data_IF_013202821783
#
_entry.id   IF_013202821783
#
_cell.length_a   1.000
_cell.length_b   1.000
_cell.length_c   1.000
_cell.angle_alpha   90.00
_cell.angle_beta   90.00
_cell.angle_gamma   90.00
#
_symmetry.space_group_name_H-M   'P 1'
#
loop_
_entity.id
_entity.type
_entity.pdbx_description
1 polymer ?
#
# COMPACT_ATOMS: atom_id res chain seq x y z
N UNK A 1 2.81 -13.73 25.08
CA UNK A 1 3.55 -13.92 24.02
C UNK A 1 4.75 -13.36 24.13
N UNK A 2 5.45 -14.64 24.44
CA UNK A 2 7.27 -13.12 24.65
C UNK A 2 7.60 -12.86 23.12
N UNK A 3 7.39 -11.42 23.03
CA UNK A 3 8.35 -10.66 22.02
C UNK A 3 9.40 -10.51 22.27
N UNK A 4 10.36 -11.26 22.43
CA UNK A 4 11.55 -11.35 22.50
C UNK A 4 12.50 -11.85 21.04
N UNK A 5 12.76 -11.68 19.86
CA UNK A 5 12.96 -12.02 18.97
C UNK A 5 14.71 -11.60 18.83
N UNK A 6 15.36 -11.42 19.75
CA UNK A 6 16.93 -11.51 19.52
C UNK A 6 17.06 -12.58 18.38
N UNK A 7 18.33 -12.61 17.74
CA UNK A 7 18.77 -12.58 16.37
C UNK A 7 19.91 -14.29 17.67
N UNK A 8 20.07 -15.19 17.33
CA UNK A 8 21.20 -15.95 17.38
C UNK A 8 21.87 -16.31 15.35
N UNK A 9 23.09 -16.68 15.60
CA UNK A 9 23.35 -16.55 13.96
C UNK A 9 22.79 -17.54 13.12
N UNK A 10 22.19 -18.76 13.45
CA UNK A 10 21.10 -19.55 12.65
C UNK A 10 20.40 -18.69 12.43
N UNK A 11 19.40 -18.46 13.20
CA UNK A 11 18.06 -17.64 12.85
C UNK A 11 18.51 -16.31 11.71
N UNK A 12 19.29 -15.55 12.10
CA UNK A 12 19.74 -14.05 11.38
C UNK A 12 20.28 -15.06 9.98
N UNK A 13 21.25 -15.77 9.51
CA UNK A 13 21.58 -16.63 8.48
C UNK A 13 20.38 -16.77 7.48
N UNK A 14 19.62 -17.93 8.63
CA UNK A 14 18.30 -18.33 7.97
C UNK A 14 17.03 -17.17 7.78
N UNK A 15 16.96 -16.16 8.00
CA UNK A 15 16.37 -14.90 7.32
C UNK A 15 17.18 -14.20 6.25
N UNK A 16 18.08 -14.04 5.83
CA UNK A 16 19.00 -13.32 5.32
C UNK A 16 18.98 -13.80 3.74
N UNK A 17 18.91 -15.44 3.63
CA UNK A 17 19.31 -16.37 2.63
C UNK A 17 17.83 -16.73 1.76
N UNK A 18 16.56 -16.61 3.14
CA UNK A 18 15.59 -16.34 2.41
C UNK A 18 14.80 -15.05 1.31
N UNK A 19 15.74 -13.56 1.71
CA UNK A 19 15.78 -13.08 1.08
C UNK A 19 16.62 -12.27 0.44
N UNK A 20 17.55 -13.44 0.03
CA UNK A 20 18.71 -13.47 -1.29
C UNK A 20 19.41 -12.32 -1.00
N UNK A 21 19.98 -11.67 0.58
CA UNK A 21 20.58 -10.84 -0.17
C UNK A 21 22.47 -10.76 0.93
N UNK A 22 22.26 -11.83 1.50
CA UNK A 22 23.67 -10.93 2.85
C UNK A 22 24.34 -12.36 1.68
N UNK A 23 25.82 -11.82 1.72
CA UNK A 23 27.12 -12.54 1.40
C UNK A 23 27.71 -12.60 3.36
N UNK A 24 27.35 -14.09 3.64
CA UNK A 24 28.29 -14.68 4.73
C UNK A 24 27.96 -13.47 6.49
N UNK A 25 26.89 -14.41 6.49
CA UNK A 25 26.61 -13.32 7.89
C UNK A 25 27.16 -14.27 9.20
N UNK A 26 28.13 -13.19 9.72
CA UNK A 26 28.79 -13.47 11.26
C UNK A 26 28.27 -13.25 12.54
N UNK A 27 28.89 -13.50 13.51
CA UNK A 27 28.45 -13.41 15.19
C UNK A 27 28.31 -11.59 15.35
N UNK A 28 29.16 -11.05 14.63
CA UNK A 28 29.44 -9.34 14.65
C UNK A 28 28.35 -8.62 14.34
N UNK A 29 27.68 -9.36 13.48
CA UNK A 29 26.30 -9.14 12.30
C UNK A 29 25.10 -9.46 13.63
N UNK A 30 24.90 -10.43 13.81
CA UNK A 30 24.27 -10.91 15.38
C UNK A 30 24.43 -9.72 15.95
N UNK A 31 25.54 -9.58 17.26
CA UNK A 31 25.86 -8.56 17.99
C UNK A 31 25.18 -7.23 17.74
N UNK A 32 25.56 -6.84 16.67
CA UNK A 32 24.90 -5.60 16.00
C UNK A 32 23.56 -5.33 15.87
N UNK A 33 22.43 -6.24 15.43
CA UNK A 33 21.53 -6.55 14.92
C UNK A 33 20.82 -6.80 16.77
N UNK A 34 21.32 -7.52 17.41
CA UNK A 34 20.92 -7.07 18.43
C UNK A 34 20.83 -6.10 19.70
N UNK A 35 21.65 -5.21 19.23
CA UNK A 35 22.41 -4.30 19.87
C UNK A 35 21.18 -3.31 19.39
N UNK A 36 21.19 -3.23 17.85
CA UNK A 36 19.79 -2.07 17.23
C UNK A 36 18.60 -2.21 17.68
N UNK A 37 18.05 -3.87 17.85
CA UNK A 37 16.98 -4.29 18.77
C UNK A 37 17.11 -3.74 20.39
N UNK A 38 17.86 -3.87 20.80
CA UNK A 38 17.54 -3.29 22.18
C UNK A 38 17.54 -1.93 22.46
N UNK A 39 18.00 -1.11 21.68
CA UNK A 39 18.28 0.82 21.47
C UNK A 39 16.68 0.91 21.57
N UNK A 40 15.93 0.21 20.16
CA UNK A 40 14.97 0.42 19.66
C UNK A 40 13.76 -0.04 21.13
N UNK A 41 14.15 -1.28 21.50
CA UNK A 41 13.39 -1.53 22.21
C UNK A 41 13.24 -0.18 23.70
N UNK A 42 14.59 0.07 23.91
CA UNK A 42 14.67 0.88 25.14
C UNK A 42 13.74 2.19 24.73
N UNK A 43 14.39 3.17 23.61
CA UNK A 43 13.50 4.02 23.03
C UNK A 43 12.07 4.29 23.48
N UNK A 44 11.52 2.75 23.27
CA UNK A 44 9.78 2.90 23.05
C UNK A 44 9.30 2.74 24.76
N UNK A 45 9.92 2.60 24.85
CA UNK A 45 9.82 2.01 27.00
C UNK A 45 10.29 3.64 27.45
N UNK A 46 11.15 4.22 27.17
CA UNK A 46 11.15 5.35 27.89
C UNK A 46 10.36 6.69 27.18
N UNK A 47 9.88 6.34 25.92
CA UNK A 47 8.76 7.51 25.59
C UNK A 47 7.45 7.26 25.00
N UNK A 48 6.90 7.65 25.71
CA UNK A 48 5.04 7.01 25.50
C UNK A 48 4.51 7.90 24.10
N UNK A 49 5.45 8.66 23.69
CA UNK A 49 5.06 9.20 21.97
C UNK A 49 5.34 7.94 21.22
N UNK A 50 5.21 8.66 19.84
CA UNK A 50 5.38 7.79 18.60
C UNK A 50 6.54 8.40 18.46
N UNK A 51 7.57 7.54 18.05
CA UNK A 51 9.10 7.43 17.64
C UNK A 51 9.76 7.05 16.17
N UNK A 52 10.78 7.52 15.90
CA UNK A 52 11.24 6.92 14.96
C UNK A 52 10.78 5.60 14.84
N UNK A 53 11.16 4.63 13.50
CA UNK A 53 11.39 3.66 13.75
C UNK A 53 9.66 2.66 13.61
N UNK A 54 8.84 3.16 13.93
CA UNK A 54 7.33 3.08 14.52
C UNK A 54 6.11 2.80 13.05
N UNK A 55 5.57 2.32 13.06
CA UNK A 55 4.31 2.31 11.76
C UNK A 55 3.09 2.99 12.13
N UNK A 56 2.53 3.67 11.30
CA UNK A 56 1.47 4.38 10.91
C UNK A 56 0.50 3.37 10.08
N UNK A 57 -0.58 3.27 10.33
CA UNK A 57 -1.42 3.02 9.56
C UNK A 57 -2.49 4.71 9.45
N UNK A 58 -2.53 4.77 7.60
CA UNK A 58 -2.59 6.27 7.38
C UNK A 58 -3.52 5.83 6.17
N UNK A 59 -4.65 7.26 6.57
CA UNK A 59 -5.21 7.41 5.56
C UNK A 59 -5.41 8.71 5.16
N UNK A 60 -5.39 8.69 3.73
CA UNK A 60 -5.76 10.73 3.56
C UNK A 60 -7.07 11.12 3.62
N UNK A 61 -7.49 12.21 3.36
CA UNK A 61 -8.78 13.04 3.31
C UNK A 61 -9.03 12.67 1.82
N UNK A 62 -8.17 12.23 1.29
CA UNK A 62 -8.51 11.58 -0.14
C UNK A 62 -9.08 9.95 -0.32
N UNK A 63 -8.90 9.47 0.94
CA UNK A 63 -9.38 8.07 1.11
C UNK A 63 -8.06 7.03 0.41
N UNK A 64 -6.97 7.56 0.27
CA UNK A 64 -5.80 6.86 0.06
C UNK A 64 -5.42 6.01 1.46
N UNK A 65 -5.36 4.91 2.02
CA UNK A 65 -5.08 4.00 2.38
C UNK A 65 -3.50 3.43 2.76
N UNK A 66 -3.11 3.26 3.83
CA UNK A 66 -1.74 3.31 3.81
C UNK A 66 -1.51 2.33 4.87
N UNK A 67 -1.59 1.11 5.03
CA UNK A 67 -1.32 0.18 6.05
C UNK A 67 -0.34 0.33 7.16
N UNK A 68 1.19 0.57 6.28
CA UNK A 68 2.28 0.14 7.48
C UNK A 68 3.13 1.39 6.76
N UNK A 69 3.19 3.04 6.47
CA UNK A 69 3.63 4.32 6.95
C UNK A 69 4.70 4.26 8.06
N UNK A 70 6.14 4.64 7.52
CA UNK A 70 7.32 4.52 8.52
C UNK A 70 6.96 6.21 9.27
N UNK A 71 7.27 6.24 10.42
CA UNK A 71 7.62 7.24 11.09
C UNK A 71 9.76 7.39 11.10
N UNK A 72 9.76 8.67 9.95
CA UNK A 72 11.09 8.06 9.65
C UNK A 72 11.96 9.15 10.74
N UNK A 73 11.33 10.25 11.56
CA UNK A 73 11.43 11.10 12.24
C UNK A 73 10.52 11.46 13.16
N UNK A 74 10.55 12.00 14.64
CA UNK A 74 9.41 12.64 15.20
C UNK A 74 10.02 13.25 16.14
N UNK A 75 9.79 14.37 16.62
CA UNK A 75 9.96 15.29 17.74
C UNK A 75 8.56 15.58 18.47
N UNK A 76 8.84 16.12 19.68
CA UNK A 76 7.74 16.46 20.12
C UNK A 76 6.71 17.49 19.43
N UNK A 77 6.63 17.94 18.06
CA UNK A 77 6.30 19.45 17.47
C UNK A 77 5.91 18.28 16.14
N UNK A 78 6.40 17.61 15.52
CA UNK A 78 5.84 16.95 14.07
C UNK A 78 7.07 15.25 14.16
N UNK A 79 6.22 15.01 13.40
CA UNK A 79 6.24 13.76 12.91
C UNK A 79 6.44 13.45 11.31
N UNK A 80 7.41 12.47 10.74
CA UNK A 80 7.44 12.87 9.41
C UNK A 80 7.49 11.36 8.86
N UNK A 81 6.51 11.13 8.42
CA UNK A 81 5.87 9.73 7.51
C UNK A 81 6.76 9.77 5.88
N UNK A 82 6.83 8.34 6.14
CA UNK A 82 6.94 8.15 4.57
C UNK A 82 5.80 6.80 4.06
N UNK A 83 5.09 7.57 3.63
CA UNK A 83 3.31 6.49 3.73
C UNK A 83 3.38 5.23 2.53
N UNK A 84 4.65 4.77 1.67
CA UNK A 84 5.20 3.75 1.36
C UNK A 84 6.39 3.95 1.14
N UNK A 85 6.88 3.29 2.45
CA UNK A 85 8.80 3.36 2.90
C UNK A 85 9.12 1.76 1.99
N UNK A 86 10.07 2.32 1.32
CA UNK A 86 10.86 0.91 0.75
C UNK A 86 11.61 0.25 2.39
N UNK A 87 12.23 -0.91 2.27
CA UNK A 87 12.75 -1.44 3.69
C UNK A 87 13.37 -0.20 4.13
N UNK A 88 13.15 0.70 5.52
CA UNK A 88 14.26 1.23 5.91
C UNK A 88 15.51 0.57 6.80
N UNK A 89 16.31 2.07 6.43
CA UNK A 89 17.86 1.90 6.96
C UNK A 89 18.26 1.68 7.83
N UNK A 90 18.27 1.25 9.33
CA UNK A 90 18.50 1.09 10.33
C UNK A 90 19.98 1.68 10.62
N UNK A 91 20.53 2.70 11.51
CA UNK A 91 21.98 2.59 11.66
C UNK A 91 22.18 3.05 12.67
N UNK A 92 23.15 3.60 13.21
CA UNK A 92 23.75 4.41 14.77
C UNK A 92 24.27 5.39 14.22
N UNK A 93 23.67 6.40 14.87
CA UNK A 93 24.79 7.66 14.75
C UNK A 93 24.65 8.60 16.60
N UNK A 94 25.51 8.97 16.70
CA UNK A 94 26.06 9.53 17.76
C UNK A 94 24.98 8.82 19.06
N UNK A 95 25.11 7.50 19.28
CA UNK A 95 24.52 6.41 20.16
C UNK A 95 22.76 6.41 20.14
N UNK A 96 22.47 6.89 19.03
CA UNK A 96 21.28 6.85 18.82
C UNK A 96 20.48 6.09 17.31
N UNK A 97 19.05 5.23 17.68
CA UNK A 97 18.76 4.57 16.40
C UNK A 97 18.32 5.77 15.53
N UNK A 98 18.72 5.82 14.54
CA UNK A 98 18.22 6.60 12.91
C UNK A 98 17.91 5.37 11.91
N UNK A 99 17.31 6.27 11.19
CA UNK A 99 16.39 5.76 10.19
C UNK A 99 16.48 6.62 8.96
N UNK A 100 17.10 5.86 7.96
CA UNK A 100 17.25 6.54 6.21
C UNK A 100 15.85 5.34 5.57
N UNK A 101 14.98 6.14 5.07
CA UNK A 101 13.69 5.46 4.03
C UNK A 101 14.11 6.29 2.99
N UNK A 102 13.77 5.21 1.65
CA UNK A 102 13.14 5.61 0.59
C UNK A 102 11.79 5.18 0.20
N UNK A 103 11.43 6.28 -0.45
CA UNK A 103 9.78 6.18 -0.97
C UNK A 103 9.06 7.18 -0.77
N UNK A 104 8.23 7.04 -0.89
CA UNK A 104 6.83 8.08 -0.69
C UNK A 104 5.11 7.70 -0.91
N UNK A 105 4.12 8.49 -0.73
CA UNK A 105 4.65 10.09 -0.71
C UNK A 105 5.03 10.35 0.55
N UNK A 106 5.86 11.85 1.59
CA UNK A 106 6.27 12.27 2.35
C UNK A 106 5.51 13.15 3.00
N UNK A 107 4.66 12.78 4.34
CA UNK A 107 3.73 13.73 4.85
C UNK A 107 4.18 14.50 6.08
N UNK A 108 4.14 15.70 6.85
CA UNK A 108 4.57 15.74 8.30
C UNK A 108 2.96 15.93 8.91
N UNK A 109 3.11 15.69 10.08
CA UNK A 109 1.48 15.60 11.34
C UNK A 109 2.22 15.58 12.40
N UNK A 110 1.62 16.70 13.54
CA UNK A 110 1.31 16.10 14.56
C UNK A 110 1.69 14.88 15.55
N UNK A 111 2.51 14.62 16.03
CA UNK A 111 2.50 13.19 16.78
C UNK A 111 1.42 13.07 17.51
N UNK A 112 0.89 14.21 18.12
CA UNK A 112 -0.23 13.85 19.10
C UNK A 112 -1.33 13.61 18.28
N UNK A 113 -1.35 13.81 17.51
CA UNK A 113 -2.68 13.52 16.56
C UNK A 113 -2.46 11.74 15.98
N UNK A 114 -1.48 11.48 16.38
CA UNK A 114 -1.29 9.74 16.23
C UNK A 114 -1.63 8.73 16.94
N UNK A 115 -2.65 7.99 16.37
CA UNK A 115 -3.49 6.88 18.20
C UNK A 115 -2.83 5.64 18.04
N UNK A 116 -2.79 5.13 19.22
CA UNK A 116 -2.03 3.97 19.79
C UNK A 116 -3.11 2.71 18.77
N UNK A 117 -2.00 1.88 18.07
CA UNK A 117 -2.77 1.07 17.28
C UNK A 117 -2.33 -0.56 17.69
N UNK A 118 -1.55 -0.46 18.88
CA UNK A 118 -0.50 -1.79 19.40
C UNK A 118 0.65 -2.08 18.96
N UNK A 119 1.13 -2.99 18.47
CA UNK A 119 2.29 -3.45 18.28
C UNK A 119 2.38 -4.05 16.79
N UNK A 120 3.15 -3.84 15.80
CA UNK A 120 3.57 -5.10 14.91
C UNK A 120 4.98 -5.50 14.32
N UNK A 121 5.31 -6.54 13.76
CA UNK A 121 6.48 -7.05 12.94
C UNK A 121 6.72 -5.94 11.83
N UNK A 122 8.23 -5.44 12.28
CA UNK A 122 8.42 -4.56 11.40
C UNK A 122 10.00 -4.89 10.80
N UNK A 123 10.59 -4.92 9.28
CA UNK A 123 11.63 -5.40 8.64
C UNK A 123 12.37 -4.20 8.68
N UNK A 124 13.93 -4.24 9.01
CA UNK A 124 14.68 -3.87 8.80
C UNK A 124 15.79 -3.80 8.14
N UNK A 125 16.87 -2.94 7.46
CA UNK A 125 18.34 -3.56 6.58
C UNK A 125 19.53 -2.58 7.36
N UNK A 126 20.04 -2.84 7.89
CA UNK A 126 21.78 -1.90 8.21
C UNK A 126 22.76 -2.84 7.23
N UNK A 127 23.71 -2.01 6.95
CA UNK A 127 25.35 -2.63 7.06
C UNK A 127 25.88 -3.80 8.01
N UNK A 128 25.91 -4.72 7.50
CA UNK A 128 26.59 -5.91 8.46
C UNK A 128 28.49 -5.54 8.15
N UNK A 129 28.58 -6.46 8.80
CA UNK A 129 30.79 -6.26 9.10
C UNK A 129 31.46 -6.07 7.93
N UNK A 130 31.14 -6.82 6.72
CA UNK A 130 31.50 -6.62 5.24
C UNK A 130 31.36 -5.46 4.73
N UNK A 131 30.58 -4.51 5.34
CA UNK A 131 30.47 -3.12 5.01
C UNK A 131 29.36 -2.46 3.68
N UNK A 132 29.62 -1.54 3.34
CA UNK A 132 28.78 -0.91 1.94
C UNK A 132 28.94 -1.13 0.83
N UNK A 133 28.59 -2.61 0.12
CA UNK A 133 28.46 -3.06 -0.92
C UNK A 133 26.89 -3.83 -1.23
N UNK A 134 26.74 -4.24 -2.22
CA UNK A 134 25.71 -4.59 -3.01
C UNK A 134 24.91 -5.82 -1.93
N UNK A 135 25.84 -6.97 -1.17
CA UNK A 135 25.16 -7.90 -0.61
C UNK A 135 25.81 -7.96 0.48
N UNK A 136 26.28 -6.79 1.23
CA UNK A 136 26.58 -6.30 2.93
C UNK A 136 25.44 -6.20 3.98
N UNK A 137 24.41 -5.61 3.51
CA UNK A 137 23.36 -5.52 3.90
C UNK A 137 22.39 -6.62 4.64
N UNK A 138 22.17 -5.96 6.04
CA UNK A 138 21.95 -7.52 7.00
C UNK A 138 20.26 -6.94 7.10
N UNK A 139 19.30 -7.68 7.20
CA UNK A 139 17.99 -7.78 7.41
C UNK A 139 18.31 -8.48 8.59
N UNK A 140 16.31 -7.82 9.51
CA UNK A 140 16.14 -8.13 10.70
C UNK A 140 14.81 -7.63 10.51
N UNK A 141 14.10 -8.28 11.50
CA UNK A 141 12.76 -8.07 11.88
C UNK A 141 12.65 -7.95 13.28
N UNK A 142 11.91 -6.81 14.14
CA UNK A 142 11.77 -6.74 15.18
C UNK A 142 10.55 -5.87 15.38
N UNK A 143 9.84 -6.26 16.54
CA UNK A 143 8.32 -5.05 17.06
C UNK A 143 8.52 -4.04 17.36
N UNK A 144 7.66 -3.26 16.65
CA UNK A 144 7.45 -1.99 16.69
C UNK A 144 6.07 -0.84 17.14
N UNK A 145 6.02 -0.50 17.41
CA UNK A 145 4.68 0.48 18.28
C UNK A 145 3.90 0.56 16.76
N UNK A 146 2.74 0.55 17.19
CA UNK A 146 1.56 0.55 15.67
C UNK A 146 0.32 2.22 16.14
N UNK A 147 0.55 3.10 15.22
CA UNK A 147 -0.19 3.91 15.20
C UNK A 147 -1.20 4.39 14.01
N UNK A 148 -1.83 4.84 14.21
CA UNK A 148 -2.94 4.92 13.36
C UNK A 148 -3.44 6.57 12.77
N UNK A 149 -3.86 7.21 12.03
CA UNK A 149 -4.53 8.32 11.73
C UNK A 149 -4.70 8.13 10.27
N UNK A 150 -5.96 9.35 10.37
CA UNK A 150 -7.15 9.37 9.22
C UNK A 150 -7.10 11.58 9.10
N UNK A 151 -6.82 11.36 8.10
CA UNK A 151 -6.75 13.14 8.17
C UNK A 151 -8.19 13.43 7.74
N UNK A 152 -8.91 14.65 9.30
CA UNK A 152 -10.17 14.88 8.80
C UNK A 152 -10.41 15.38 7.44
N UNK A 153 -11.84 15.64 7.66
CA UNK A 153 -12.43 15.81 6.89
C UNK A 153 -12.87 15.27 5.23
N UNK A 154 -12.97 14.22 5.12
CA UNK A 154 -12.71 12.91 3.89
C UNK A 154 -13.96 13.28 2.83
N UNK A 155 -12.82 13.68 2.01
CA UNK A 155 -13.69 14.27 0.29
C UNK A 155 -14.68 13.56 0.04
N UNK A 156 -14.52 12.18 0.10
CA UNK A 156 -15.20 11.17 -0.55
C UNK A 156 -16.29 10.35 0.30
N UNK A 157 -16.82 10.82 1.73
CA UNK A 157 -17.54 10.10 2.58
C UNK A 157 -16.62 8.84 3.03
N UNK A 158 -17.39 7.69 3.17
CA UNK A 158 -16.69 6.88 3.71
C UNK A 158 -15.75 5.60 2.34
N UNK A 159 -15.37 6.15 1.24
CA UNK A 159 -14.55 5.42 0.80
C UNK A 159 -13.11 5.57 0.72
N UNK A 160 -12.18 4.60 0.82
CA UNK A 160 -11.06 4.07 1.20
C UNK A 160 -10.58 2.98 -0.03
N UNK A 161 -9.06 2.99 -0.35
CA UNK A 161 -8.57 2.54 -0.92
C UNK A 161 -8.24 0.94 -0.22
N UNK A 162 -8.86 0.92 1.32
CA UNK A 162 -8.76 -0.71 2.60
C UNK A 162 -9.67 -1.57 1.65
N UNK A 163 -10.91 -1.14 1.34
CA UNK A 163 -12.22 -1.85 0.91
C UNK A 163 -12.26 -1.22 -0.68
N UNK A 164 -12.21 0.07 -1.39
CA UNK A 164 -12.94 0.00 -2.71
C UNK A 164 -11.44 0.26 -2.87
N UNK A 165 -12.15 0.38 -5.04
CA UNK A 165 -11.10 0.58 -5.68
C UNK A 165 -11.30 2.31 -5.98
N UNK A 166 -10.28 2.80 -6.33
CA UNK A 166 -10.31 4.39 -6.81
C UNK A 166 -9.45 4.58 -7.86
N UNK A 167 -10.78 5.35 -8.89
CA UNK A 167 -10.81 4.91 -10.68
C UNK A 167 -10.70 6.85 -11.03
N UNK A 168 -9.54 6.78 -11.40
CA UNK A 168 -9.21 8.39 -12.00
C UNK A 168 -9.55 8.74 -13.38
N UNK A 169 -11.19 9.31 -13.97
CA UNK A 169 -11.81 9.07 -14.78
C UNK A 169 -11.13 10.63 -15.48
N UNK A 170 -10.58 10.56 -17.15
CA UNK A 170 -10.56 11.58 -17.59
C UNK A 170 -10.89 12.03 -18.63
N UNK A 171 -12.42 12.96 -18.62
CA UNK A 171 -12.72 13.55 -19.94
C UNK A 171 -12.20 13.87 -20.60
N UNK A 172 -11.98 13.58 -21.95
CA UNK A 172 -11.59 14.38 -23.32
C UNK A 172 -12.09 14.72 -24.08
N UNK A 173 -12.07 15.74 -24.74
CA UNK A 173 -12.76 15.93 -26.36
C UNK A 173 -12.31 14.33 -26.95
N UNK A 174 -13.24 14.11 -27.82
CA UNK A 174 -13.02 13.42 -28.90
C UNK A 174 -12.33 14.17 -29.89
N UNK A 175 -11.28 13.11 -30.84
CA UNK A 175 -10.90 14.01 -31.95
C UNK A 175 -11.77 13.95 -33.02
N UNK A 176 -12.87 13.04 -33.20
CA UNK A 176 -13.51 12.62 -34.57
C UNK A 176 -14.98 12.30 -33.74
N UNK A 177 -16.07 13.23 -33.22
CA UNK A 177 -16.25 13.92 -33.98
C UNK A 177 -16.32 15.06 -32.50
N UNK A 178 -16.63 17.15 -33.50
CA UNK A 178 -16.57 17.95 -32.32
C UNK A 178 -17.75 17.92 -31.75
N UNK A 179 -17.11 18.29 -30.44
CA UNK A 179 -18.31 18.47 -29.20
C UNK A 179 -18.19 16.95 -28.80
N UNK A 180 -17.96 16.09 -28.98
CA UNK A 180 -17.90 14.83 -28.43
C UNK A 180 -17.00 14.27 -27.38
N UNK A 181 -17.14 13.99 -26.02
CA UNK A 181 -16.20 13.29 -25.30
C UNK A 181 -16.24 11.75 -24.95
N UNK A 182 -14.57 11.87 -24.64
CA UNK A 182 -14.10 10.16 -24.08
C UNK A 182 -14.31 10.49 -22.91
N UNK A 183 -14.30 9.31 -21.69
CA UNK A 183 -13.94 8.96 -20.26
C UNK A 183 -13.00 8.04 -20.03
N UNK A 184 -11.91 8.37 -19.85
CA UNK A 184 -10.87 7.14 -19.88
C UNK A 184 -10.35 7.12 -18.38
N UNK A 185 -9.75 6.20 -17.86
CA UNK A 185 -8.50 5.72 -17.14
C UNK A 185 -7.58 4.66 -17.47
N UNK A 186 -6.84 4.04 -16.88
CA UNK A 186 -5.93 2.90 -17.22
C UNK A 186 -6.43 1.97 -18.13
N UNK A 187 -8.01 1.14 -16.59
CA UNK A 187 -8.42 0.19 -17.06
C UNK A 187 -9.09 0.01 -18.29
N UNK A 188 -9.71 1.19 -18.43
CA UNK A 188 -11.12 1.38 -19.53
C UNK A 188 -11.54 2.59 -20.68
N UNK A 189 -11.99 2.91 -21.65
CA UNK A 189 -12.21 3.34 -21.96
C UNK A 189 -13.51 4.07 -22.40
N UNK A 190 -15.08 4.89 -22.60
CA UNK A 190 -15.87 4.50 -22.79
C UNK A 190 -15.86 6.11 -23.56
N UNK A 191 -17.22 6.22 -24.47
CA UNK A 191 -17.06 6.91 -25.34
C UNK A 191 -18.71 7.95 -25.14
N UNK A 192 -18.74 8.11 -24.16
CA UNK A 192 -20.42 8.57 -23.57
C UNK A 192 -20.42 8.49 -21.85
N UNK A 193 -21.51 9.91 -21.55
CA UNK A 193 -21.88 9.91 -20.11
C UNK A 193 -22.72 8.78 -20.11
N UNK A 194 -23.23 8.23 -20.76
CA UNK A 194 -24.28 7.06 -20.46
C UNK A 194 -23.58 5.83 -20.50
N UNK A 195 -22.47 5.55 -21.12
CA UNK A 195 -21.59 4.16 -20.71
C UNK A 195 -20.47 4.62 -19.50
N UNK A 196 -20.08 5.78 -18.95
CA UNK A 196 -19.55 5.76 -18.11
C UNK A 196 -20.51 5.53 -16.31
N UNK A 197 -22.40 6.02 -16.89
CA UNK A 197 -22.94 5.62 -15.86
C UNK A 197 -23.26 4.83 -15.67
N UNK A 198 -23.57 3.42 -16.83
CA UNK A 198 -22.98 2.06 -16.98
C UNK A 198 -22.44 1.41 -16.26
N UNK A 199 -21.01 2.04 -16.11
CA UNK A 199 -19.96 1.37 -15.67
C UNK A 199 -19.55 1.92 -14.10
N UNK A 200 -20.44 3.16 -13.89
CA UNK A 200 -20.34 3.13 -12.32
C UNK A 200 -21.81 2.08 -11.82
N UNK A 201 -22.46 2.55 -12.40
CA UNK A 201 -23.86 0.84 -11.79
C UNK A 201 -23.39 -0.41 -12.25
N UNK A 202 -21.63 -1.20 -13.10
CA UNK A 202 -21.98 -2.34 -13.02
C UNK A 202 -20.38 -2.36 -11.77
N UNK A 203 -19.79 -1.35 -11.10
CA UNK A 203 -18.67 -1.22 -10.51
C UNK A 203 -19.18 -1.14 -8.98
N UNK A 204 -20.39 -0.82 -8.78
CA UNK A 204 -21.51 -0.73 -7.58
C UNK A 204 -20.97 0.71 -7.10
N UNK A 205 -20.46 1.48 -8.52
CA UNK A 205 -19.63 2.84 -7.45
C UNK A 205 -20.58 4.02 -7.40
N UNK A 206 -19.89 5.00 -7.05
CA UNK A 206 -20.12 6.52 -7.33
C UNK A 206 -19.30 7.35 -7.97
N UNK A 207 -19.52 8.57 -8.59
CA UNK A 207 -18.54 9.39 -9.18
C UNK A 207 -18.73 10.91 -8.85
N UNK A 208 -17.56 10.92 -8.42
CA UNK A 208 -17.20 12.52 -7.60
C UNK A 208 -16.63 13.70 -8.82
N UNK A 209 -17.03 14.35 -8.89
CA UNK A 209 -15.84 15.69 -9.39
C UNK A 209 -14.50 15.62 -8.90
N UNK A 210 -13.63 15.60 -9.80
CA UNK A 210 -11.90 15.60 -9.17
C UNK A 210 -11.55 17.20 -9.26
N UNK A 211 -10.63 17.54 -8.79
CA UNK A 211 -9.87 18.47 -8.32
C UNK A 211 -8.97 19.38 -9.71
N UNK A 212 -10.21 19.28 -10.71
CA UNK A 212 -9.88 19.95 -11.93
C UNK A 212 -11.19 19.46 -13.04
N UNK A 213 -10.96 20.60 -13.40
CA UNK A 213 -11.94 20.19 -14.63
C UNK A 213 -11.95 19.41 -15.68
N UNK A 214 -13.35 18.47 -16.08
CA UNK A 214 -12.67 17.36 -16.65
C UNK A 214 -11.88 15.97 -15.75
N UNK A 215 -11.34 15.85 -15.28
CA UNK A 215 -11.07 14.92 -13.98
C UNK A 215 -12.35 14.55 -12.99
N UNK A 216 -13.00 13.12 -13.16
CA UNK A 216 -13.53 12.39 -12.34
C UNK A 216 -12.89 11.53 -11.39
N UNK A 217 -13.51 11.20 -10.06
CA UNK A 217 -12.81 10.12 -9.12
C UNK A 217 -14.62 9.52 -9.01
N UNK A 218 -14.30 8.02 -9.57
CA UNK A 218 -15.08 6.92 -9.18
C UNK A 218 -14.41 5.45 -8.07
N UNK A 219 -15.45 6.21 -7.21
CA UNK A 219 -15.05 4.88 -5.95
C UNK A 219 -16.01 3.64 -6.41
N UNK A 220 -15.15 2.26 -6.54
CA UNK A 220 -16.12 1.52 -6.98
C UNK A 220 -15.45 0.35 -6.18
N UNK A 221 -16.19 -0.72 -7.03
CA UNK A 221 -15.61 -2.39 -6.86
C UNK A 221 -14.44 -2.62 -7.60
N UNK A 222 -13.73 -3.59 -7.52
CA UNK A 222 -12.42 -4.07 -8.07
C UNK A 222 -12.87 -4.29 -9.19
N UNK A 223 -12.69 -3.64 -10.82
CA UNK A 223 -12.45 -4.89 -11.36
C UNK A 223 -11.40 -5.46 -11.87
N UNK A 224 -11.53 -6.59 -12.63
CA UNK A 224 -10.69 -7.66 -12.86
C UNK A 224 -10.81 -8.38 -13.80
N UNK A 225 -9.90 -8.83 -14.75
CA UNK A 225 -10.42 -9.32 -15.93
C UNK A 225 -9.48 -10.63 -15.94
N UNK A 226 -10.55 -12.02 -16.39
CA UNK A 226 -10.30 -13.60 -15.99
C UNK A 226 -10.22 -14.01 -17.65
N UNK A 227 -9.55 -14.74 -17.98
CA UNK A 227 -9.65 -15.70 -19.35
C UNK A 227 -10.19 -16.99 -18.79
N UNK A 228 -11.08 -17.40 -19.69
CA UNK A 228 -12.12 -19.31 -19.11
C UNK A 228 -11.72 -20.12 -20.54
N UNK A 229 -11.72 -21.06 -20.63
CA UNK A 229 -11.44 -21.88 -21.13
C UNK A 229 -12.94 -22.16 -21.87
N UNK A 230 -13.31 -22.67 -22.93
CA UNK A 230 -14.96 -22.77 -23.45
C UNK A 230 -15.57 -23.98 -22.56
N UNK A 231 -15.22 -24.70 -22.19
CA UNK A 231 -16.06 -25.61 -21.13
C UNK A 231 -15.90 -24.80 -19.60
N UNK A 232 -15.21 -24.27 -19.02
CA UNK A 232 -15.21 -23.32 -17.97
C UNK A 232 -16.74 -22.24 -17.89
N UNK A 233 -16.01 -21.65 -19.38
CA UNK A 233 -16.85 -20.69 -19.76
C UNK A 233 -18.23 -20.92 -19.78
N UNK A 234 -18.73 -22.36 -20.71
CA UNK A 234 -20.12 -22.76 -20.95
C UNK A 234 -20.73 -22.97 -19.72
N UNK A 235 -20.49 -23.72 -18.53
CA UNK A 235 -20.50 -23.59 -17.16
C UNK A 235 -20.35 -22.46 -16.08
N UNK A 236 -19.95 -21.79 -16.39
CA UNK A 236 -20.17 -20.61 -15.97
C UNK A 236 -21.69 -20.05 -15.45
N UNK A 237 -22.18 -19.70 -14.58
CA UNK A 237 -23.94 -19.25 -14.44
C UNK A 237 -23.66 -17.68 -13.90
N UNK A 238 -23.22 -17.13 -14.91
CA UNK A 238 -23.44 -15.63 -15.22
C UNK A 238 -24.30 -14.88 -16.14
N UNK A 239 -24.85 -13.68 -16.00
CA UNK A 239 -25.45 -12.92 -16.75
C UNK A 239 -24.05 -12.30 -18.12
N UNK A 240 -24.83 -12.82 -19.31
CA UNK A 240 -23.70 -12.63 -20.62
C UNK A 240 -24.37 -11.24 -21.45
N UNK A 241 -23.49 -10.43 -21.39
CA UNK A 241 -23.17 -9.50 -22.03
C UNK A 241 -22.11 -9.57 -23.48
N UNK A 242 -23.26 -8.70 -24.69
CA UNK A 242 -22.88 -9.31 -25.88
C UNK A 242 -21.62 -8.06 -26.60
N UNK A 243 -21.48 -7.38 -25.64
CA UNK A 243 -20.38 -6.44 -26.08
C UNK A 243 -20.05 -5.64 -24.52
N UNK A 244 -18.96 -5.20 -23.88
CA UNK A 244 -18.14 -4.54 -22.88
C UNK A 244 -16.66 -4.68 -23.22
N UNK A 245 -16.71 -3.13 -23.30
CA UNK A 245 -15.12 -2.65 -23.42
C UNK A 245 -14.46 -3.23 -24.78
N UNK A 246 -15.44 -3.42 -25.66
CA UNK A 246 -14.98 -3.99 -27.19
C UNK A 246 -15.04 -5.35 -27.09
N UNK A 247 -14.79 -5.72 -25.90
CA UNK A 247 -14.91 -7.73 -26.10
C UNK A 247 -16.18 -8.52 -26.15
N UNK A 248 -16.34 -9.27 -27.00
CA UNK A 248 -18.02 -10.26 -26.71
C UNK A 248 -17.31 -11.83 -27.63
N UNK A 249 -18.35 -12.10 -26.43
CA UNK A 249 -19.42 -11.97 -25.31
C UNK A 249 -18.31 -12.30 -24.08
N UNK A 250 -18.69 -11.47 -23.18
CA UNK A 250 -18.38 -11.68 -21.86
C UNK A 250 -19.13 -11.92 -21.09
N UNK A 251 -18.94 -12.23 -19.74
CA UNK A 251 -19.53 -12.89 -18.29
C UNK A 251 -19.47 -12.03 -17.08
N UNK A 252 -20.36 -11.44 -16.46
CA UNK A 252 -19.85 -10.56 -15.50
C UNK A 252 -20.65 -11.19 -13.83
N UNK A 253 -19.36 -11.02 -12.94
CA UNK A 253 -19.75 -11.75 -11.54
C UNK A 253 -19.35 -10.83 -10.56
N UNK A 254 -19.99 -10.11 -9.81
CA UNK A 254 -19.94 -9.44 -8.60
C UNK A 254 -20.02 -10.24 -7.61
N UNK A 255 -18.78 -10.02 -6.69
CA UNK A 255 -18.33 -10.80 -5.25
C UNK A 255 -18.72 -9.01 -4.36
N UNK A 256 -19.39 -8.92 -3.66
CA UNK A 256 -19.97 -7.90 -2.95
C UNK A 256 -19.29 -7.91 -1.60
N UNK A 257 -18.88 -9.27 -0.71
CA UNK A 257 -18.18 -9.32 0.18
C UNK A 257 -16.89 -8.60 -0.16
N UNK A 258 -16.00 -8.96 -1.35
CA UNK A 258 -14.59 -8.78 -1.99
C UNK A 258 -14.89 -7.72 -2.43
N UNK A 259 -16.06 -6.99 -2.59
CA UNK A 259 -15.92 -5.64 -3.36
C UNK A 259 -15.02 -5.64 -5.05
N UNK A 260 -15.32 -6.96 -5.54
CA UNK A 260 -14.83 -7.13 -6.59
C UNK A 260 -15.88 -7.57 -7.82
N UNK A 261 -15.56 -6.91 -9.14
CA UNK A 261 -15.75 -7.10 -10.30
C UNK A 261 -15.54 -8.24 -11.26
N UNK A 262 -15.65 -9.27 -11.49
CA UNK A 262 -14.49 -10.05 -12.38
C UNK A 262 -15.88 -10.23 -13.69
N UNK A 263 -14.61 -9.34 -15.00
CA UNK A 263 -15.53 -10.08 -16.29
C UNK A 263 -14.56 -11.19 -16.62
N UNK A 264 -15.06 -12.32 -16.97
CA UNK A 264 -14.76 -13.12 -18.07
C UNK A 264 -15.07 -12.97 -19.68
N UNK A 265 -14.00 -13.03 -19.87
CA UNK A 265 -13.66 -13.91 -21.18
C UNK A 265 -13.61 -15.26 -21.61
N UNK A 266 -14.05 -15.82 -22.97
CA UNK A 266 -13.76 -16.89 -23.50
C UNK A 266 -12.12 -16.95 -24.05
N UNK A 267 -11.46 -17.89 -23.69
CA UNK A 267 -9.78 -18.10 -23.91
C UNK A 267 -10.49 -18.63 -25.68
N UNK A 268 -9.35 -18.03 -26.89
CA UNK A 268 -9.47 -18.81 -28.08
C UNK A 268 -9.27 -20.08 -27.99
#
# INVERSE_FOLDING_TARGET
>A
MEYSNFYDLKSLVRLNEREGRACSIEERDVEKVNRLISRMRKEREENPAPVAGDTVTYTTRGGDYYPQAHIERSDGREAQLCLLPRMPFCHEKEGRTCYNTEGGPWVTTDPGLLLPDGIRGKQFRTWGHTGRHENGAVQFHTSVRAWKYTEPEPLYGEYTTKEWTKYLIERRQDIEPAGAFIYRNESFTVYSKEELDRMVGILHGRLFDGFRQGLFILWGYRMEWKELPAWEWNMLKAETHLSFLGVSPVRIRTDHDGHTVTIYKKSE
#
